data_IF_979372144350
#
_entry.id   IF_979372144350
#
_cell.length_a   1.000
_cell.length_b   1.000
_cell.length_c   1.000
_cell.angle_alpha   90.00
_cell.angle_beta   90.00
_cell.angle_gamma   90.00
#
_symmetry.space_group_name_H-M   'P 1'
#
loop_
_entity.id
_entity.type
_entity.pdbx_description
1 polymer ?
#
# COMPACT_ATOMS: atom_id res chain seq x y z
N UNK A 1 5.35 -15.17 -13.41
CA UNK A 1 5.16 -13.88 -13.92
C UNK A 1 6.69 -13.23 -15.23
N UNK A 2 7.48 -13.95 -14.72
CA UNK A 2 9.13 -12.89 -14.94
C UNK A 2 9.07 -11.93 -14.26
N UNK A 3 10.03 -11.08 -14.42
CA UNK A 3 10.23 -9.84 -14.28
C UNK A 3 9.40 -9.01 -13.85
N UNK A 4 9.51 -8.73 -13.04
CA UNK A 4 8.14 -7.50 -12.33
C UNK A 4 8.67 -5.97 -12.72
N UNK A 5 7.60 -5.08 -13.34
CA UNK A 5 7.99 -3.92 -14.37
C UNK A 5 6.66 -3.41 -14.14
N UNK A 6 5.61 -3.59 -13.56
CA UNK A 6 4.60 -2.39 -12.99
C UNK A 6 3.83 -3.16 -11.83
N UNK A 7 3.46 -2.01 -11.02
CA UNK A 7 2.33 -2.60 -9.57
C UNK A 7 1.49 -1.77 -9.57
N UNK A 8 0.49 -1.68 -9.52
CA UNK A 8 -0.77 -0.66 -9.31
C UNK A 8 -2.03 -1.42 -8.14
N UNK A 9 -1.66 -0.40 -7.46
CA UNK A 9 -2.52 -0.38 -6.06
C UNK A 9 -3.84 0.77 -5.83
N UNK A 10 -4.66 0.09 -5.44
CA UNK A 10 -5.88 0.69 -5.31
C UNK A 10 -6.58 0.51 -3.80
N UNK A 11 -6.45 1.17 -3.08
CA UNK A 11 -7.29 1.02 -1.38
C UNK A 11 -7.85 2.49 -1.20
N UNK A 12 -9.04 2.22 -0.73
CA UNK A 12 -10.47 2.97 -0.73
C UNK A 12 -11.16 2.21 0.20
N UNK A 13 -12.13 3.24 0.82
CA UNK A 13 -13.05 3.16 2.15
C UNK A 13 -13.80 4.51 1.53
N UNK A 14 -14.95 4.62 2.45
CA UNK A 14 -16.25 5.40 2.81
C UNK A 14 -16.39 6.02 4.33
N UNK A 15 -15.51 6.98 4.82
CA UNK A 15 -15.84 7.05 5.82
C UNK A 15 -15.46 8.99 5.70
N UNK A 16 -17.17 9.36 6.15
CA UNK A 16 -17.13 11.08 6.55
C UNK A 16 -17.47 11.19 7.43
N UNK A 17 -17.37 10.64 8.69
CA UNK A 17 -17.22 11.10 10.29
C UNK A 17 -16.51 11.77 10.65
N UNK A 18 -16.81 13.17 11.01
CA UNK A 18 -15.79 14.33 11.54
C UNK A 18 -15.17 13.87 12.93
N UNK A 19 -16.23 12.96 13.97
CA UNK A 19 -15.34 12.23 14.95
C UNK A 19 -14.01 11.29 14.84
N UNK A 20 -13.81 11.39 13.39
CA UNK A 20 -12.95 9.73 13.25
C UNK A 20 -11.45 10.59 13.47
N UNK A 21 -10.90 10.17 13.83
CA UNK A 21 -9.06 10.51 13.80
C UNK A 21 -8.79 10.54 12.35
N UNK A 22 -9.30 9.92 11.66
CA UNK A 22 -8.57 9.94 10.31
C UNK A 22 -8.84 11.42 9.10
N UNK A 23 -10.30 12.23 9.95
CA UNK A 23 -10.54 12.99 9.02
C UNK A 23 -9.86 14.34 10.20
N UNK A 24 -8.79 13.83 11.02
CA UNK A 24 -8.19 15.13 12.13
C UNK A 24 -6.97 15.39 12.14
N UNK A 25 -6.65 16.32 11.33
CA UNK A 25 -4.84 16.73 10.97
C UNK A 25 -4.41 16.96 11.85
N UNK A 26 -4.65 16.97 13.12
CA UNK A 26 -3.95 17.10 14.34
C UNK A 26 -3.61 15.57 14.75
N UNK A 27 -4.66 14.84 14.58
CA UNK A 27 -3.83 13.11 14.81
C UNK A 27 -3.22 12.63 13.41
N UNK A 28 -2.73 13.34 12.27
CA UNK A 28 -1.96 12.87 11.53
C UNK A 28 -2.95 12.03 10.70
N UNK A 29 -4.23 12.58 10.48
CA UNK A 29 -5.02 11.81 9.84
C UNK A 29 -4.56 12.21 7.98
N UNK A 30 -5.64 11.45 7.45
CA UNK A 30 -5.31 11.52 5.82
C UNK A 30 -5.23 10.26 5.15
N UNK A 31 -6.02 10.47 4.21
CA UNK A 31 -5.76 8.98 2.92
C UNK A 31 -4.81 8.40 3.23
N UNK A 32 -3.32 9.47 2.47
CA UNK A 32 -1.81 8.82 2.44
C UNK A 32 -1.46 8.15 3.62
N UNK A 33 -2.20 8.74 4.77
CA UNK A 33 -1.09 8.25 6.00
C UNK A 33 -1.93 7.13 6.67
N UNK A 34 -3.51 7.05 6.51
CA UNK A 34 -4.21 5.67 6.84
C UNK A 34 -4.18 4.68 5.95
N UNK A 35 -4.05 4.81 4.76
CA UNK A 35 -4.14 3.60 3.56
C UNK A 35 -3.45 3.94 2.68
N UNK A 36 -2.85 5.03 2.01
CA UNK A 36 -2.26 5.22 1.24
C UNK A 36 -0.62 4.27 1.63
N UNK A 37 -0.30 4.18 2.74
CA UNK A 37 0.79 3.39 3.56
C UNK A 37 1.26 2.37 2.96
N UNK A 38 -0.06 1.66 2.95
CA UNK A 38 0.23 -0.14 2.33
C UNK A 38 0.37 -0.02 1.37
N UNK A 39 0.12 0.80 -0.12
CA UNK A 39 0.38 0.93 -1.20
C UNK A 39 1.70 1.21 -1.01
N UNK A 40 2.50 2.46 -0.56
CA UNK A 40 4.00 2.22 -0.48
C UNK A 40 4.37 1.40 -0.22
N UNK A 41 4.13 0.13 1.06
CA UNK A 41 5.23 -0.59 1.69
C UNK A 41 5.05 -2.07 0.34
N UNK A 42 3.65 -2.36 -0.03
CA UNK A 42 3.49 -3.50 -0.87
C UNK A 42 4.38 -3.15 -2.49
N UNK A 43 4.60 -1.75 -2.43
CA UNK A 43 5.37 -1.48 -3.78
C UNK A 43 6.93 -1.65 -3.83
N UNK A 44 7.68 -1.19 -2.19
CA UNK A 44 8.83 -1.10 -1.94
C UNK A 44 9.40 -2.75 -1.48
N UNK A 45 7.86 -3.62 -0.78
CA UNK A 45 8.63 -4.56 -0.55
C UNK A 45 8.74 -5.35 -1.97
N UNK A 46 7.24 -5.73 -2.75
CA UNK A 46 7.65 -6.40 -4.28
C UNK A 46 8.78 -5.74 -5.21
N UNK A 47 9.49 -4.26 -5.32
CA UNK A 47 10.51 -4.52 -5.77
C UNK A 47 11.65 -4.61 -4.96
N UNK A 48 11.35 -5.06 -3.73
CA UNK A 48 12.83 -5.49 -2.76
C UNK A 48 13.76 -4.15 -2.56
N UNK A 49 13.30 -3.02 -2.73
CA UNK A 49 14.44 -1.82 -2.87
C UNK A 49 12.78 -0.25 -2.81
N UNK A 50 13.78 0.62 -2.82
CA UNK A 50 12.97 2.27 -2.48
C UNK A 50 13.01 2.65 -3.94
N UNK A 51 12.25 3.47 -4.10
CA UNK A 51 11.49 4.38 -5.34
C UNK A 51 12.87 5.33 -5.52
N UNK A 52 13.47 6.16 -6.80
CA UNK A 52 14.33 6.74 -6.57
C UNK A 52 13.76 7.59 -6.49
N UNK A 53 12.37 7.98 -7.24
CA UNK A 53 11.73 9.28 -7.25
C UNK A 53 10.06 9.41 -7.06
N UNK A 54 9.05 10.16 -6.68
CA UNK A 54 7.79 10.09 -6.59
C UNK A 54 7.28 11.10 -6.88
N UNK A 55 5.61 11.12 -8.01
CA UNK A 55 5.07 12.03 -8.17
C UNK A 55 3.62 12.06 -7.19
N UNK A 56 3.15 12.71 -6.80
CA UNK A 56 1.82 12.80 -5.99
C UNK A 56 1.25 13.81 -5.93
N UNK A 57 -0.20 13.54 -6.08
CA UNK A 57 -1.26 14.50 -6.59
C UNK A 57 -2.70 14.17 -5.32
N UNK A 58 -3.40 14.93 -4.30
CA UNK A 58 -3.68 15.41 -3.35
C UNK A 58 -5.15 16.10 -3.72
N UNK A 59 -6.74 15.42 -3.75
CA UNK A 59 -7.51 16.30 -3.27
C UNK A 59 -7.97 16.02 -1.29
N UNK A 60 -7.86 17.54 -1.04
CA UNK A 60 -8.03 17.59 0.47
C UNK A 60 -9.52 18.23 0.66
N UNK A 61 -10.44 17.50 1.98
CA UNK A 61 -11.64 18.06 2.74
C UNK A 61 -11.27 19.34 3.19
N UNK A 62 -12.18 20.33 2.23
CA UNK A 62 -12.25 22.04 2.88
C UNK A 62 -12.38 22.26 4.29
N UNK A 63 -12.97 21.32 4.84
CA UNK A 63 -13.27 21.65 6.17
C UNK A 63 -12.11 20.71 6.97
N UNK A 64 -11.97 19.20 7.03
CA UNK A 64 -10.96 18.77 7.21
C UNK A 64 -9.16 18.63 7.66
N UNK A 65 -9.11 19.50 5.88
CA UNK A 65 -7.70 19.89 6.14
C UNK A 65 -6.66 18.24 5.66
N UNK A 66 -7.56 17.33 5.88
CA UNK A 66 -6.98 16.33 5.43
C UNK A 66 -6.88 15.93 3.85
N UNK A 67 -6.27 15.13 3.09
CA UNK A 67 -6.35 14.71 1.89
C UNK A 67 -7.25 13.42 2.01
N UNK A 68 -8.42 13.14 1.23
CA UNK A 68 -9.45 12.28 1.23
C UNK A 68 -9.05 11.10 -0.17
N UNK A 69 -8.49 11.78 -0.89
CA UNK A 69 -8.08 11.09 -2.09
C UNK A 69 -6.76 11.30 -2.40
N UNK A 70 -5.81 10.72 -2.87
CA UNK A 70 -4.03 11.00 -2.91
C UNK A 70 -3.89 10.10 -4.32
N UNK A 71 -2.97 9.95 -5.22
CA UNK A 71 -2.53 9.50 -6.56
C UNK A 71 -0.82 9.65 -6.45
N UNK A 72 -0.37 8.06 -6.55
CA UNK A 72 1.52 8.84 -6.38
C UNK A 72 1.58 7.65 -7.53
N UNK A 73 2.47 8.05 -8.61
CA UNK A 73 3.68 7.31 -9.02
C UNK A 73 4.80 7.40 -8.74
N UNK A 74 5.62 6.33 -8.52
CA UNK A 74 6.67 5.60 -7.69
C UNK A 74 7.67 4.84 -8.79
N UNK A 75 9.12 5.77 -9.12
CA UNK A 75 9.74 5.27 -9.98
C UNK A 75 10.98 4.79 -9.35
N UNK A 76 10.79 3.31 -9.42
CA UNK A 76 12.00 2.52 -9.44
C UNK A 76 13.29 1.84 -10.33
N UNK A 77 14.08 1.48 -9.70
CA UNK A 77 15.57 0.74 -10.64
C UNK A 77 14.73 -0.32 -11.32
N UNK A 78 13.90 -1.18 -11.12
CA UNK A 78 13.00 -2.51 -11.91
C UNK A 78 12.15 -2.19 -12.59
N UNK A 79 11.43 -1.11 -12.36
CA UNK A 79 9.83 -0.42 -13.13
C UNK A 79 9.60 0.43 -12.56
N UNK A 80 8.00 0.56 -12.19
CA UNK A 80 7.18 1.73 -11.32
C UNK A 80 6.13 1.28 -10.47
N UNK A 81 5.77 1.66 -9.48
CA UNK A 81 4.17 1.35 -8.96
C UNK A 81 3.34 2.93 -9.18
N UNK A 82 1.85 2.51 -9.35
CA UNK A 82 0.89 3.48 -8.76
C UNK A 82 0.19 3.24 -7.80
N UNK A 83 -0.17 4.10 -7.10
CA UNK A 83 -1.07 3.99 -5.92
C UNK A 83 -2.06 4.84 -5.75
N UNK A 84 -3.24 4.65 -5.82
CA UNK A 84 -4.25 5.20 -5.25
C UNK A 84 -5.02 4.83 -4.13
N UNK A 85 -5.43 5.84 -3.05
CA UNK A 85 -5.58 5.70 -1.82
C UNK A 85 -6.70 6.82 -1.77
N UNK A 86 -7.32 6.71 -1.02
CA UNK A 86 -9.18 7.62 -0.59
C UNK A 86 -9.98 6.76 0.54
N UNK A 87 -10.12 7.72 0.94
CA UNK A 87 -10.99 7.86 2.49
C UNK A 87 -12.28 8.06 2.19
N UNK A 88 -13.06 8.92 1.03
CA UNK A 88 -13.95 9.02 0.36
C UNK A 88 -14.53 8.21 -0.69
N UNK A 89 -14.44 7.30 -0.69
CA UNK A 89 -14.81 6.35 -2.10
C UNK A 89 -15.34 4.75 -2.00
N UNK A 90 -16.03 4.30 -2.52
CA UNK A 90 -16.71 3.26 -2.36
C UNK A 90 -15.46 1.86 -1.71
N UNK A 91 -15.79 1.10 -0.90
CA UNK A 91 -14.67 0.13 -0.49
C UNK A 91 -14.51 -0.94 -1.86
N UNK A 92 -13.00 -0.84 -1.79
CA UNK A 92 -12.13 -1.38 -2.71
C UNK A 92 -10.81 -1.42 -2.77
N UNK A 93 -10.25 -2.79 -2.91
CA UNK A 93 -9.08 -2.70 -2.72
C UNK A 93 -8.05 -3.61 -3.57
N UNK A 94 -7.34 -3.12 -4.25
CA UNK A 94 -6.52 -4.20 -5.29
C UNK A 94 -5.00 -4.34 -5.38
N UNK A 95 -4.38 -5.45 -5.74
CA UNK A 95 -2.79 -4.89 -6.11
C UNK A 95 -2.70 -6.07 -7.60
N UNK A 96 -2.28 -5.48 -8.58
CA UNK A 96 -1.83 -5.76 -9.74
C UNK A 96 -0.36 -5.67 -9.94
N UNK A 97 -0.07 -6.96 -10.26
CA UNK A 97 1.58 -7.09 -10.46
C UNK A 97 1.28 -7.44 -11.90
N UNK A 98 2.37 -6.59 -12.76
CA UNK A 98 2.56 -7.19 -13.97
C UNK A 98 4.06 -6.99 -14.35
N UNK A 99 4.40 -8.16 -14.95
CA UNK A 99 5.58 -8.52 -15.19
C UNK A 99 5.69 -9.30 -16.60
N UNK A 100 7.10 -9.07 -17.27
CA UNK A 100 7.42 -9.37 -18.37
C UNK A 100 6.54 -10.93 -19.38
N UNK A 101 6.54 -11.35 -18.56
CA UNK A 101 5.23 -13.22 -18.83
C UNK A 101 4.37 -12.87 -18.04
N UNK A 102 3.46 -12.33 -17.30
CA UNK A 102 2.17 -12.30 -17.11
C UNK A 102 1.69 -11.18 -16.16
N UNK A 103 1.01 -11.35 -14.90
CA UNK A 103 -0.06 -10.52 -14.76
C UNK A 103 -0.50 -11.36 -13.24
N UNK A 104 -0.25 -10.71 -11.99
CA UNK A 104 -1.28 -11.19 -11.11
C UNK A 104 -1.95 -10.50 -10.33
N UNK A 105 -3.39 -10.75 -10.36
CA UNK A 105 -4.02 -10.03 -9.42
C UNK A 105 -4.87 -10.15 -8.15
N UNK A 106 -4.42 -9.68 -6.89
CA UNK A 106 -4.72 -10.08 -5.38
C UNK A 106 -5.83 -9.09 -5.28
N UNK A 107 -6.99 -9.66 -5.09
CA UNK A 107 -8.62 -8.97 -4.99
C UNK A 107 -8.64 -8.45 -3.00
N UNK A 108 -7.85 -8.95 -2.36
CA UNK A 108 -8.15 -8.17 -1.18
C UNK A 108 -7.04 -8.45 -0.28
N UNK A 109 -5.68 -7.48 -0.32
CA UNK A 109 -4.55 -7.94 -0.23
C UNK A 109 -4.11 -7.19 1.61
N UNK A 110 -4.96 -6.53 1.84
CA UNK A 110 -4.53 -5.82 3.08
C UNK A 110 -5.54 -6.17 4.33
N UNK A 111 -6.61 -6.13 4.06
CA UNK A 111 -7.51 -6.67 5.07
C UNK A 111 -8.74 -7.77 5.00
N UNK A 112 -8.12 -8.86 4.62
CA UNK A 112 -8.70 -10.70 4.12
C UNK A 112 -9.05 -11.07 5.92
N UNK A 113 -10.67 -11.04 5.45
CA UNK A 113 -11.26 -11.79 6.97
C UNK A 113 -10.77 -13.05 7.44
N UNK A 114 -10.39 -12.93 8.34
CA UNK A 114 -9.58 -14.25 8.91
C UNK A 114 -10.07 -15.70 9.05
N UNK A 115 -12.04 -16.29 8.40
CA UNK A 115 -12.72 -17.00 8.25
C UNK A 115 -12.40 -17.11 6.36
N UNK A 116 -12.16 -16.10 5.53
CA UNK A 116 -12.22 -16.24 4.40
C UNK A 116 -10.93 -16.60 3.44
N UNK A 117 -11.33 -17.52 2.65
CA UNK A 117 -9.67 -18.06 1.71
C UNK A 117 -9.68 -16.44 0.74
N UNK A 118 -8.52 -16.60 0.66
CA UNK A 118 -7.74 -15.54 -0.30
C UNK A 118 -6.93 -15.72 -1.65
N UNK A 119 -7.64 -15.17 -2.60
CA UNK A 119 -7.66 -15.75 -4.16
C UNK A 119 -6.89 -14.89 -4.41
N UNK A 120 -5.75 -15.12 -5.59
CA UNK A 120 -4.55 -14.63 -6.18
C UNK A 120 -4.75 -15.26 -7.90
N UNK A 121 -5.20 -14.51 -8.30
CA UNK A 121 -5.58 -15.06 -10.19
C UNK A 121 -3.94 -15.09 -10.94
N UNK A 122 -3.69 -15.66 -11.57
CA UNK A 122 -2.72 -15.50 -12.70
C UNK A 122 -3.04 -15.37 -13.68
N UNK A 123 -2.37 -14.94 -14.90
CA UNK A 123 -2.63 -15.05 -16.62
C UNK A 123 -1.30 -14.55 -17.09
N UNK A 124 -1.10 -15.75 -18.35
CA UNK A 124 0.04 -15.39 -19.52
C UNK A 124 -0.70 -15.57 -20.42
N UNK A 125 -0.76 -14.50 -21.84
CA UNK A 125 -1.56 -15.17 -22.52
C UNK A 125 -2.96 -15.50 -22.48
N UNK A 126 -3.31 -16.62 -22.73
CA UNK A 126 -4.33 -17.16 -22.85
C UNK A 126 -4.54 -18.33 -21.24
N UNK A 127 -3.19 -18.72 -20.58
CA UNK A 127 -3.10 -19.26 -19.32
C UNK A 127 -3.62 -18.72 -17.97
N UNK A 128 -4.69 -18.99 -17.57
CA UNK A 128 -5.22 -18.20 -16.46
C UNK A 128 -5.57 -19.62 -14.87
N UNK A 129 -4.90 -18.97 -13.88
CA UNK A 129 -5.39 -19.95 -12.96
C UNK A 129 -5.36 -19.45 -11.38
N UNK A 130 -5.80 -19.76 -11.03
CA UNK A 130 -6.27 -18.98 -9.29
C UNK A 130 -5.69 -20.32 -8.45
N UNK A 131 -5.11 -19.49 -7.71
CA UNK A 131 -4.37 -19.94 -6.44
C UNK A 131 -4.91 -18.82 -5.13
N UNK A 132 -5.38 -20.34 -4.56
CA UNK A 132 -6.53 -19.74 -3.11
C UNK A 132 -5.25 -20.06 -1.66
N UNK A 133 -5.10 -19.45 -0.73
CA UNK A 133 -4.37 -19.34 0.25
C UNK A 133 -5.84 -19.48 1.36
N UNK A 134 -5.73 -20.44 2.20
CA UNK A 134 -6.94 -20.90 3.20
C UNK A 134 -7.04 -19.63 4.12
N UNK A 135 -8.18 -19.87 5.04
CA UNK A 135 -8.18 -18.95 6.18
C UNK A 135 -7.34 -18.68 6.96
N UNK A 136 -6.55 -17.19 7.15
CA UNK A 136 -5.40 -17.10 7.92
C UNK A 136 -5.95 -15.63 8.89
N UNK A 137 -5.40 -15.60 10.16
CA UNK A 137 -5.86 -14.66 10.89
C UNK A 137 -4.16 -13.98 11.15
N UNK A 138 -4.05 -12.81 9.99
CA UNK A 138 -3.09 -12.03 9.91
C UNK A 138 -2.35 -11.32 11.03
N UNK A 139 -3.48 -11.02 12.04
CA UNK A 139 -3.36 -10.20 13.05
C UNK A 139 -2.77 -11.07 14.44
N UNK A 140 -3.03 -12.63 14.48
CA UNK A 140 -2.67 -13.30 15.47
C UNK A 140 -1.32 -13.72 15.08
N UNK A 141 -1.43 -13.59 13.66
CA UNK A 141 0.05 -14.01 12.86
C UNK A 141 1.55 -13.18 13.51
N UNK A 142 1.01 -11.91 12.99
CA UNK A 142 1.75 -10.82 13.46
C UNK A 142 2.18 -10.91 14.80
N UNK A 143 1.04 -11.24 15.56
CA UNK A 143 1.33 -10.89 17.35
C UNK A 143 2.13 -12.09 17.96
N UNK A 144 2.23 -12.97 16.63
CA UNK A 144 2.99 -14.21 17.45
C UNK A 144 4.34 -14.18 17.46
N UNK A 145 4.35 -14.06 15.57
CA UNK A 145 5.59 -13.65 15.05
C UNK A 145 6.35 -12.42 16.20
N UNK A 146 5.86 -11.28 16.26
CA UNK A 146 6.31 -10.43 17.24
C UNK A 146 6.63 -10.68 18.94
N UNK A 147 5.90 -11.83 19.41
CA UNK A 147 6.28 -12.53 20.92
C UNK A 147 7.19 -13.13 20.71
N UNK A 148 7.59 -13.86 19.62
CA UNK A 148 8.84 -14.72 19.18
C UNK A 148 10.02 -13.76 19.18
N UNK A 149 9.67 -13.28 18.56
CA UNK A 149 10.89 -12.00 18.39
C UNK A 149 11.63 -11.62 19.55
N UNK A 150 10.43 -10.54 20.61
CA UNK A 150 10.29 -10.45 21.64
C UNK A 150 11.43 -11.17 22.65
N UNK A 151 11.11 -12.51 22.60
CA UNK A 151 11.48 -14.01 23.70
C UNK A 151 12.66 -14.03 23.37
N UNK A 152 12.80 -15.17 21.98
CA UNK A 152 13.56 -15.57 21.43
C UNK A 152 15.30 -14.83 20.70
N UNK A 153 14.88 -12.95 20.43
CA UNK A 153 15.61 -12.58 19.78
C UNK A 153 15.88 -12.99 18.34
N UNK A 154 14.84 -12.98 18.06
CA UNK A 154 14.83 -13.25 16.30
C UNK A 154 14.35 -11.68 15.61
N UNK A 155 14.69 -11.83 14.29
CA UNK A 155 14.67 -10.59 13.63
C UNK A 155 13.26 -10.19 13.21
N UNK A 156 13.00 -9.09 13.34
CA UNK A 156 11.57 -8.93 12.65
C UNK A 156 11.35 -8.72 10.90
N UNK A 157 10.42 -9.28 10.94
CA UNK A 157 9.85 -9.33 9.50
C UNK A 157 9.74 -7.87 8.77
N UNK A 158 8.96 -7.22 9.96
CA UNK A 158 9.49 -5.72 9.08
C UNK A 158 10.05 -4.87 10.21
N UNK A 159 11.60 -4.74 10.19
CA UNK A 159 12.25 -3.87 11.49
C UNK A 159 11.76 -2.06 11.03
N UNK A 160 11.86 -1.45 12.11
CA UNK A 160 11.61 -0.34 12.62
C UNK A 160 12.52 0.53 11.73
N UNK A 161 13.27 0.27 10.62
CA UNK A 161 14.33 1.07 9.76
C UNK A 161 12.95 0.87 8.49
N UNK A 162 12.33 -0.61 7.98
CA UNK A 162 11.12 -0.44 7.31
C UNK A 162 10.19 0.96 7.15
N UNK A 163 9.41 0.97 8.61
CA UNK A 163 8.72 2.03 8.82
C UNK A 163 9.57 3.23 8.49
N UNK A 164 10.53 4.18 8.98
CA UNK A 164 11.02 4.72 8.62
C UNK A 164 11.32 4.96 7.16
N UNK A 165 11.56 4.47 6.27
CA UNK A 165 11.78 4.37 5.00
C UNK A 165 10.20 4.76 4.73
N UNK A 166 9.28 4.02 5.12
CA UNK A 166 8.13 4.59 4.20
C UNK A 166 7.37 5.63 4.66
N UNK A 167 7.73 6.01 5.88
CA UNK A 167 7.90 7.60 6.47
C UNK A 167 8.47 8.79 5.49
N UNK A 168 9.47 8.39 5.16
CA UNK A 168 10.17 9.02 4.17
C UNK A 168 10.02 9.19 2.43
N UNK A 169 9.07 8.34 2.05
CA UNK A 169 8.52 8.47 0.80
C UNK A 169 7.14 8.88 0.78
N UNK A 170 6.14 9.03 1.87
CA UNK A 170 5.14 9.82 2.21
C UNK A 170 5.24 11.26 2.47
N UNK A 171 6.31 11.62 2.91
CA UNK A 171 7.00 13.06 3.23
C UNK A 171 7.48 13.46 2.00
N UNK A 172 8.30 12.88 0.81
CA UNK A 172 8.34 12.66 -0.26
C UNK A 172 7.14 13.27 -1.02
N UNK A 173 6.11 12.35 -0.91
CA UNK A 173 4.56 12.13 -2.01
C UNK A 173 4.10 13.97 -0.85
N UNK A 174 4.12 14.66 0.15
CA UNK A 174 3.68 15.44 0.31
C UNK A 174 4.68 16.55 -0.19
N UNK A 175 6.07 16.82 0.04
CA UNK A 175 6.54 17.79 -0.92
C UNK A 175 6.09 17.51 -2.30
N UNK A 176 6.39 16.44 -3.03
CA UNK A 176 5.56 16.53 -4.64
C UNK A 176 4.79 17.19 -4.53
N UNK A 177 2.93 16.98 -4.16
CA UNK A 177 2.44 17.61 -4.23
C UNK A 177 2.25 19.26 -4.17
N UNK A 178 3.26 19.46 -2.94
CA UNK A 178 3.49 21.22 -2.87
C UNK A 178 4.03 21.90 -4.16
N UNK A 179 5.32 20.86 -4.39
CA UNK A 179 5.58 21.55 -5.69
C UNK A 179 5.27 21.67 -6.61
N UNK A 180 4.11 20.70 -7.09
CA UNK A 180 3.80 20.03 -8.25
C UNK A 180 4.81 19.14 -9.32
N UNK A 181 5.67 18.34 -9.06
CA UNK A 181 6.58 18.08 -9.53
C UNK A 181 7.15 16.78 -8.92
N UNK A 182 8.14 16.04 -9.39
CA UNK A 182 8.45 15.05 -9.38
C UNK A 182 9.85 14.98 -8.04
N UNK A 183 9.78 14.27 -6.84
CA UNK A 183 10.48 14.09 -5.50
C UNK A 183 11.69 13.12 -5.31
N UNK A 184 12.70 13.26 -5.61
CA UNK A 184 13.82 12.23 -4.99
C UNK A 184 13.84 11.65 -3.86
N UNK A 185 13.87 10.54 -3.24
CA UNK A 185 12.89 9.97 -2.02
C UNK A 185 14.85 9.42 -1.64
#
# INVERSE_FOLDING_TARGET
MGDLQSIHVHFSYDNKDPGNIRNMLAFGGGALMDIGCYGISVARWLFEGEPRRVCARMARHPEFGTDTFTTILMDFPQGSATVVCATQMQRYQRVILVGSHGQITLHTPFNAPPDETVRMEYQNGSEYSIHESGPADQYAEQCDHFAAAAINGEPLLAPISDAVCNMHIIDACFQSEQKDAWVDC
#
